data_IF_758881733304
#
_entry.id   IF_758881733304
#
_cell.length_a   1.000
_cell.length_b   1.000
_cell.length_c   1.000
_cell.angle_alpha   90.00
_cell.angle_beta   90.00
_cell.angle_gamma   90.00
#
_symmetry.space_group_name_H-M   'P 1'
#
loop_
_entity.id
_entity.type
_entity.pdbx_description
1 polymer ?
#
# COMPACT_ATOMS: atom_id res chain seq x y z
N UNK A 1 53.66 47.80 -2.75
CA UNK A 1 52.83 47.04 -2.68
C UNK A 1 53.21 45.96 -1.24
N UNK A 2 52.84 45.38 -0.54
CA UNK A 2 53.20 44.62 0.15
C UNK A 2 53.02 43.14 -0.21
N UNK A 3 53.84 42.23 -0.30
CA UNK A 3 53.68 40.79 -0.67
C UNK A 3 53.01 40.24 0.30
N UNK A 4 52.10 40.34 -0.19
CA UNK A 4 51.05 38.89 0.69
C UNK A 4 51.51 37.62 0.28
N UNK A 5 52.12 37.22 1.31
CA UNK A 5 52.47 35.59 0.67
C UNK A 5 51.00 34.26 1.28
N UNK A 6 50.63 34.39 -0.15
CA UNK A 6 49.43 33.60 -0.30
C UNK A 6 49.90 31.93 0.54
N UNK A 7 49.34 32.21 1.87
CA UNK A 7 48.99 31.61 3.08
C UNK A 7 48.21 30.30 1.85
N UNK A 8 48.76 29.19 1.02
CA UNK A 8 48.14 27.80 1.14
C UNK A 8 47.81 27.54 1.91
N UNK A 9 46.50 27.31 2.31
CA UNK A 9 45.62 27.04 3.30
C UNK A 9 46.41 25.29 3.26
N UNK A 10 47.08 25.08 4.33
CA UNK A 10 47.91 23.83 4.02
C UNK A 10 46.63 22.90 5.20
N UNK A 11 46.15 22.39 4.31
CA UNK A 11 45.00 21.53 4.14
C UNK A 11 45.62 20.27 5.77
N UNK A 12 45.14 20.36 6.55
CA UNK A 12 45.72 19.42 7.66
C UNK A 12 45.79 18.22 7.51
N UNK A 13 46.78 17.29 7.67
CA UNK A 13 46.60 15.74 7.53
C UNK A 13 45.07 15.20 7.94
N UNK A 14 44.22 15.84 8.82
CA UNK A 14 42.93 15.43 9.64
C UNK A 14 42.14 15.66 8.52
N UNK A 15 41.95 16.78 7.17
CA UNK A 15 40.67 16.52 6.24
C UNK A 15 41.23 15.49 5.00
N UNK A 16 42.58 14.83 5.19
CA UNK A 16 42.72 13.63 4.55
C UNK A 16 42.37 12.32 4.64
N UNK A 17 41.76 12.50 5.95
CA UNK A 17 41.00 11.03 6.76
C UNK A 17 39.62 10.41 5.89
N UNK A 18 39.58 9.61 5.63
CA UNK A 18 38.13 8.97 5.25
C UNK A 18 36.87 9.46 6.13
N UNK A 19 37.04 9.75 7.27
CA UNK A 19 36.33 10.75 8.61
C UNK A 19 37.12 11.31 9.71
N UNK A 20 37.09 12.45 9.16
CA UNK A 20 37.89 13.76 9.94
C UNK A 20 38.59 13.74 11.82
N UNK A 21 36.86 13.02 11.99
CA UNK A 21 36.52 12.76 13.63
C UNK A 21 37.39 11.33 14.35
N UNK A 22 37.77 10.74 13.24
CA UNK A 22 38.49 9.18 14.01
C UNK A 22 40.22 9.58 13.54
N UNK A 23 40.68 10.11 14.48
CA UNK A 23 42.10 10.29 14.38
C UNK A 23 43.21 9.47 14.42
N UNK A 24 42.50 8.18 15.58
CA UNK A 24 43.06 6.97 15.57
C UNK A 24 42.31 5.68 14.89
N UNK A 25 43.51 4.60 14.72
CA UNK A 25 42.88 3.51 14.52
C UNK A 25 42.27 2.82 15.61
N UNK A 26 40.92 2.76 15.28
CA UNK A 26 39.79 2.28 16.17
C UNK A 26 38.93 0.95 15.50
N UNK A 27 39.44 0.40 14.46
CA UNK A 27 39.09 -1.41 14.16
C UNK A 27 37.68 -0.48 13.07
N UNK A 28 37.34 0.33 13.03
CA UNK A 28 36.15 0.95 11.86
C UNK A 28 36.24 0.99 10.81
N UNK A 29 35.73 0.06 10.16
CA UNK A 29 35.68 -0.57 8.95
C UNK A 29 35.85 0.91 8.12
N UNK A 30 35.94 1.11 6.45
CA UNK A 30 35.59 1.83 5.49
C UNK A 30 34.12 2.54 5.46
N UNK A 31 33.45 0.94 5.16
CA UNK A 31 32.18 1.17 5.44
C UNK A 31 31.22 0.26 6.08
N UNK A 32 30.34 0.39 6.55
CA UNK A 32 29.24 -0.46 7.39
C UNK A 32 29.52 -0.92 8.97
N UNK A 33 29.70 -1.83 9.83
CA UNK A 33 29.49 -2.01 10.93
C UNK A 33 30.56 -3.23 11.09
N UNK A 34 30.21 -4.49 10.08
CA UNK A 34 30.91 -5.50 10.18
C UNK A 34 30.57 -6.48 8.74
N UNK A 35 31.86 -7.03 8.15
CA UNK A 35 32.41 -7.25 7.21
C UNK A 35 31.68 -9.19 6.87
N UNK A 36 31.26 -9.49 8.43
CA UNK A 36 30.71 -11.27 7.92
C UNK A 36 29.48 -11.34 8.23
N UNK A 37 28.54 -11.57 8.03
CA UNK A 37 27.15 -12.16 7.91
C UNK A 37 26.75 -13.66 7.74
N UNK A 38 25.16 -13.79 7.50
CA UNK A 38 24.36 -14.92 7.31
C UNK A 38 24.57 -14.40 5.51
N UNK A 39 25.33 -15.45 4.61
CA UNK A 39 25.05 -15.51 2.83
C UNK A 39 23.96 -16.09 2.52
N UNK A 40 22.84 -16.58 3.04
CA UNK A 40 22.50 -17.62 2.83
C UNK A 40 20.50 -16.93 3.16
N UNK A 41 20.91 -15.86 2.53
CA UNK A 41 19.54 -14.80 2.46
C UNK A 41 18.76 -15.12 0.71
N UNK A 42 17.66 -14.61 0.50
CA UNK A 42 16.89 -14.92 -0.50
C UNK A 42 17.55 -13.72 -1.78
N UNK A 43 17.61 -14.50 -2.80
CA UNK A 43 18.14 -13.97 -3.80
C UNK A 43 17.23 -12.33 -4.09
N UNK A 44 17.41 -11.03 -4.28
CA UNK A 44 16.80 -10.11 -4.86
C UNK A 44 17.15 -9.48 -6.65
N UNK A 45 16.63 -9.20 -7.04
CA UNK A 45 16.34 -8.60 -8.58
C UNK A 45 17.50 -7.78 -8.27
N UNK A 46 18.56 -7.81 -8.04
CA UNK A 46 20.12 -6.96 -7.77
C UNK A 46 20.96 -7.73 -7.50
N UNK A 47 20.67 -9.00 -7.47
CA UNK A 47 22.28 -10.01 -7.20
C UNK A 47 22.02 -11.01 -8.60
N UNK A 48 23.18 -11.36 -8.78
CA UNK A 48 23.01 -12.12 -9.41
C UNK A 48 23.89 -11.89 -10.79
N UNK A 49 24.46 -12.78 -11.61
CA UNK A 49 24.73 -12.04 -13.14
C UNK A 49 23.61 -11.92 -14.28
N UNK A 50 24.19 -10.88 -15.22
CA UNK A 50 23.68 -10.45 -16.11
C UNK A 50 22.00 -10.89 -16.57
N UNK A 51 22.29 -12.80 -16.65
CA UNK A 51 21.26 -13.24 -17.29
C UNK A 51 20.10 -14.09 -16.15
N UNK A 52 20.50 -13.82 -15.01
CA UNK A 52 19.41 -13.87 -13.54
C UNK A 52 18.14 -12.77 -14.04
N UNK A 53 17.44 -13.42 -14.14
CA UNK A 53 16.15 -12.51 -14.21
C UNK A 53 14.85 -13.30 -12.80
N UNK A 54 14.84 -12.81 -11.73
CA UNK A 54 13.74 -12.67 -11.10
C UNK A 54 12.22 -12.55 -10.64
N UNK A 55 12.36 -11.22 -11.58
CA UNK A 55 10.88 -10.55 -11.62
C UNK A 55 9.95 -10.35 -10.22
N UNK A 56 9.11 -9.53 -10.81
CA UNK A 56 8.46 -8.90 -9.46
C UNK A 56 6.78 -9.09 -9.71
N UNK A 57 6.42 -10.29 -10.01
CA UNK A 57 4.89 -10.28 -10.27
C UNK A 57 3.94 -9.30 -10.96
N UNK A 58 4.90 -8.51 -11.83
CA UNK A 58 4.41 -7.16 -12.34
C UNK A 58 3.80 -7.28 -13.58
N UNK A 59 3.96 -8.11 -14.81
CA UNK A 59 4.30 -8.27 -16.25
C UNK A 59 3.75 -9.75 -16.71
N UNK A 60 2.72 -10.42 -16.19
CA UNK A 60 2.03 -11.66 -16.52
C UNK A 60 0.95 -11.33 -17.72
N UNK A 61 1.36 -10.11 -18.57
CA UNK A 61 0.43 -9.66 -19.18
C UNK A 61 -0.15 -9.94 -20.64
N UNK A 62 1.32 -9.96 -20.77
CA UNK A 62 1.30 -10.50 -22.78
C UNK A 62 2.13 -11.69 -23.00
N UNK A 63 3.31 -11.36 -24.35
CA UNK A 63 3.96 -13.07 -24.61
C UNK A 63 5.08 -12.52 -25.02
N UNK A 64 6.05 -12.82 -24.84
CA UNK A 64 7.10 -13.29 -25.56
C UNK A 64 7.20 -13.19 -26.84
N UNK A 65 8.12 -12.53 -27.99
CA UNK A 65 7.80 -12.72 -29.11
C UNK A 65 9.28 -13.88 -29.82
N UNK A 66 9.10 -14.65 -30.92
CA UNK A 66 10.09 -15.26 -31.29
C UNK A 66 11.91 -14.30 -31.13
N UNK A 67 12.00 -13.26 -31.30
CA UNK A 67 12.52 -12.29 -31.75
C UNK A 67 13.04 -11.44 -30.39
N UNK A 68 12.68 -11.95 -29.16
CA UNK A 68 12.91 -11.43 -28.15
C UNK A 68 12.28 -10.01 -27.67
N UNK A 69 11.40 -9.50 -28.43
CA UNK A 69 10.30 -8.81 -28.19
C UNK A 69 9.44 -9.34 -27.59
N UNK A 70 7.95 -8.05 -26.51
CA UNK A 70 6.97 -8.52 -26.31
C UNK A 70 5.73 -8.08 -26.40
N UNK A 71 4.71 -8.80 -26.83
CA UNK A 71 3.50 -8.51 -27.14
C UNK A 71 2.15 -8.05 -26.31
N UNK A 72 1.78 -7.39 -25.66
CA UNK A 72 0.39 -7.04 -24.43
C UNK A 72 -0.74 -7.50 -25.30
N UNK A 73 -1.00 -8.38 -24.48
CA UNK A 73 -2.36 -9.01 -24.62
C UNK A 73 -3.91 -7.92 -23.83
N UNK A 74 -3.89 -7.03 -23.87
CA UNK A 74 -5.06 -5.97 -23.53
C UNK A 74 -6.45 -6.97 -22.90
N UNK A 75 -6.58 -7.95 -23.21
CA UNK A 75 -7.72 -8.85 -22.15
C UNK A 75 -7.47 -8.71 -20.94
N UNK A 76 -5.94 -8.72 -21.13
CA UNK A 76 -5.12 -9.40 -19.59
C UNK A 76 -4.46 -8.05 -18.84
N UNK A 77 -4.77 -6.71 -19.12
CA UNK A 77 -3.62 -6.12 -18.75
C UNK A 77 -4.84 -5.49 -17.66
N UNK A 78 -4.59 -5.66 -16.72
CA UNK A 78 -5.75 -4.91 -15.20
C UNK A 78 -5.87 -3.17 -15.23
N UNK A 79 -7.38 -3.24 -15.18
CA UNK A 79 -8.12 -2.01 -15.01
C UNK A 79 -8.20 -1.38 -13.72
N UNK A 80 -8.59 -0.37 -13.30
CA UNK A 80 -9.07 -0.04 -11.92
C UNK A 80 -10.00 1.60 -12.29
N UNK A 81 -11.52 0.28 -12.36
CA UNK A 81 -12.30 0.87 -12.72
C UNK A 81 -13.24 2.29 -11.65
N UNK A 82 -13.55 3.47 -11.78
CA UNK A 82 -13.94 4.36 -11.20
C UNK A 82 -15.13 4.83 -11.26
N UNK A 83 -16.44 4.43 -10.63
CA UNK A 83 -17.36 5.25 -10.72
C UNK A 83 -17.83 6.35 -11.37
N UNK A 84 -18.47 6.20 -12.41
CA UNK A 84 -18.66 7.58 -12.99
C UNK A 84 -19.56 8.91 -12.30
N UNK A 85 -20.17 8.35 -11.62
CA UNK A 85 -21.04 9.34 -10.64
C UNK A 85 -20.50 9.07 -9.28
N UNK A 86 -19.70 9.28 -8.79
CA UNK A 86 -19.32 8.74 -7.51
C UNK A 86 -19.97 9.93 -6.29
N UNK A 87 -20.50 9.62 -4.80
CA UNK A 87 -20.83 10.40 -3.96
C UNK A 87 -19.50 10.77 -3.06
N UNK A 88 -19.42 12.20 -3.04
CA UNK A 88 -18.15 13.00 -2.40
C UNK A 88 -18.47 13.27 -1.09
N UNK A 89 -20.13 12.52 -0.62
CA UNK A 89 -20.21 13.11 0.91
C UNK A 89 -19.55 12.07 1.79
N UNK A 90 -20.06 10.67 0.93
CA UNK A 90 -19.29 9.24 1.70
C UNK A 90 -18.02 9.92 2.18
N UNK A 91 -17.63 9.75 3.03
CA UNK A 91 -16.15 9.70 3.82
C UNK A 91 -15.32 8.31 4.23
N UNK A 92 -14.23 8.20 4.51
CA UNK A 92 -13.62 7.22 4.73
C UNK A 92 -14.09 6.79 6.33
N UNK A 93 -14.52 7.71 7.53
CA UNK A 93 -14.98 7.76 8.58
C UNK A 93 -16.01 7.95 9.03
N UNK A 94 -16.73 7.42 10.00
CA UNK A 94 -17.72 8.49 10.56
C UNK A 94 -17.69 9.00 11.57
N UNK A 95 -18.58 10.10 12.11
CA UNK A 95 -18.50 11.08 13.36
C UNK A 95 -18.49 10.01 14.65
N UNK A 96 -18.07 10.64 15.64
CA UNK A 96 -17.81 9.35 16.58
C UNK A 96 -19.64 9.89 17.48
N UNK A 97 -20.07 11.22 16.81
CA UNK A 97 -21.38 11.57 17.56
C UNK A 97 -22.42 10.48 16.96
N UNK A 98 -22.30 9.53 16.22
CA UNK A 98 -22.98 8.56 15.61
C UNK A 98 -22.93 7.16 16.29
N UNK A 99 -24.45 6.94 16.87
CA UNK A 99 -23.94 5.33 17.23
C UNK A 99 -23.37 4.67 16.17
N UNK A 100 -23.31 3.47 17.28
CA UNK A 100 -23.11 2.40 15.92
C UNK A 100 -24.56 1.20 16.03
N UNK A 101 -24.74 0.96 14.90
CA UNK A 101 -25.78 0.33 14.81
C UNK A 101 -25.73 -0.84 14.70
N UNK A 102 -26.54 -1.98 15.32
CA UNK A 102 -26.53 -3.25 15.43
C UNK A 102 -28.10 -3.94 14.77
N UNK A 103 -27.63 -4.71 13.77
CA UNK A 103 -29.30 -5.47 13.00
C UNK A 103 -29.74 -6.67 14.18
N UNK A 104 -30.91 -6.92 13.95
CA UNK A 104 -31.39 -7.96 14.84
C UNK A 104 -32.35 -9.09 13.66
N UNK A 105 -31.56 -9.77 13.58
CA UNK A 105 -32.64 -10.57 12.23
C UNK A 105 -33.79 -11.72 13.46
N UNK A 106 -34.33 -11.71 14.20
CA UNK A 106 -35.17 -12.06 14.93
C UNK A 106 -36.06 -13.09 14.20
N UNK A 107 -36.10 -14.25 14.08
CA UNK A 107 -36.98 -15.27 13.14
C UNK A 107 -36.22 -15.37 12.26
N UNK A 108 -35.10 -15.24 11.63
CA UNK A 108 -34.47 -15.52 10.41
C UNK A 108 -33.40 -16.52 10.92
N UNK A 109 -33.23 -17.82 10.77
CA UNK A 109 -32.07 -18.63 10.98
C UNK A 109 -30.23 -18.06 10.38
N UNK A 110 -30.62 -18.01 9.53
CA UNK A 110 -29.52 -17.72 8.55
C UNK A 110 -29.01 -15.90 8.62
N UNK A 111 -29.71 -15.35 9.48
CA UNK A 111 -29.39 -13.23 10.03
C UNK A 111 -29.95 -13.17 8.33
N UNK A 112 -28.55 -12.47 8.05
CA UNK A 112 -28.46 -11.63 6.97
C UNK A 112 -28.61 -11.81 5.71
N UNK A 113 -28.34 -13.15 5.18
CA UNK A 113 -28.27 -13.91 4.25
C UNK A 113 -29.63 -14.92 4.59
N UNK A 114 -30.67 -14.88 5.22
CA UNK A 114 -31.67 -15.71 4.77
C UNK A 114 -32.33 -15.65 4.09
N UNK A 115 -33.07 -15.90 2.75
CA UNK A 115 -33.71 -15.81 1.81
C UNK A 115 -35.26 -15.63 2.28
N UNK A 116 -35.46 -15.69 3.06
CA UNK A 116 -36.59 -15.75 3.74
C UNK A 116 -36.99 -13.83 4.10
N UNK A 117 -36.05 -13.48 4.78
CA UNK A 117 -35.73 -11.87 5.09
C UNK A 117 -36.07 -10.98 3.63
N UNK A 118 -34.89 -12.04 2.71
CA UNK A 118 -34.52 -10.99 1.33
C UNK A 118 -36.58 -11.13 0.63
N UNK A 119 -37.13 -12.39 0.49
CA UNK A 119 -38.63 -12.15 -0.21
C UNK A 119 -39.36 -11.00 0.94
N UNK A 120 -39.50 -11.38 2.34
CA UNK A 120 -40.26 -10.27 2.99
C UNK A 120 -39.58 -8.69 2.79
N UNK A 121 -38.51 -8.49 2.28
CA UNK A 121 -37.67 -6.98 2.37
C UNK A 121 -38.52 -7.04 0.75
N UNK A 122 -38.58 -7.61 -0.14
CA UNK A 122 -39.06 -7.28 -1.71
C UNK A 122 -40.75 -7.26 -1.37
N UNK A 123 -41.30 -8.05 -0.65
CA UNK A 123 -42.75 -7.63 -0.47
C UNK A 123 -42.70 -6.34 0.40
N UNK A 124 -42.18 -5.86 0.84
CA UNK A 124 -42.47 -4.83 1.94
C UNK A 124 -42.18 -3.65 0.67
N UNK A 125 -40.86 -3.75 -0.31
CA UNK A 125 -40.43 -2.97 -1.22
C UNK A 125 -41.94 -2.86 -2.13
N UNK A 126 -42.02 -3.60 -2.38
CA UNK A 126 -43.30 -3.72 -3.87
C UNK A 126 -44.30 -2.88 -3.11
N UNK A 127 -44.65 -3.12 -2.16
CA UNK A 127 -45.85 -2.53 -0.86
C UNK A 127 -45.54 -0.72 -0.89
N UNK A 128 -44.41 -0.27 -0.38
CA UNK A 128 -44.14 0.67 0.70
C UNK A 128 -43.31 1.32 -0.42
N UNK A 129 -42.47 0.99 -1.59
CA UNK A 129 -41.62 1.39 -1.88
C UNK A 129 -40.13 2.00 -1.39
N UNK A 130 -39.59 3.15 -1.83
CA UNK A 130 -37.86 3.06 -1.19
C UNK A 130 -38.33 3.58 0.00
N UNK A 131 -38.67 3.31 1.30
CA UNK A 131 -39.18 3.35 2.36
C UNK A 131 -38.00 3.48 2.84
N UNK A 132 -37.33 4.68 3.72
CA UNK A 132 -36.47 4.43 4.76
C UNK A 132 -36.74 3.78 5.87
N UNK A 133 -35.58 3.34 6.52
CA UNK A 133 -35.97 2.25 7.80
C UNK A 133 -35.16 3.39 9.00
N UNK A 134 -35.92 2.70 10.45
CA UNK A 134 -35.57 3.34 11.48
C UNK A 134 -34.13 4.33 11.83
N UNK A 135 -33.49 3.54 11.11
CA UNK A 135 -32.19 4.09 11.21
C UNK A 135 -31.51 5.24 10.38
N UNK A 136 -32.50 5.63 9.62
CA UNK A 136 -32.03 7.14 9.12
C UNK A 136 -32.21 8.34 10.40
N UNK A 137 -32.62 7.71 11.48
CA UNK A 137 -32.35 8.68 12.88
C UNK A 137 -31.46 8.43 13.30
N UNK A 138 -29.98 9.19 13.25
CA UNK A 138 -29.06 9.50 13.52
C UNK A 138 -28.93 8.73 15.16
N UNK A 139 -29.97 8.68 16.23
CA UNK A 139 -29.97 8.62 17.41
C UNK A 139 -30.62 6.89 17.37
N UNK A 140 -30.50 6.43 16.33
CA UNK A 140 -31.18 4.89 16.60
C UNK A 140 -29.89 4.00 16.46
N UNK A 141 -30.12 2.97 17.43
CA UNK A 141 -28.75 2.14 17.46
C UNK A 141 -29.23 0.61 17.06
N UNK A 142 -30.52 0.08 17.24
CA UNK A 142 -30.53 -1.05 16.67
C UNK A 142 -31.64 -0.86 15.72
N UNK A 143 -31.50 -1.99 14.73
CA UNK A 143 -32.13 -2.09 13.48
C UNK A 143 -33.11 -3.47 13.34
N UNK A 144 -34.17 -4.05 12.79
CA UNK A 144 -34.65 -5.41 12.10
C UNK A 144 -33.84 -6.10 11.03
N UNK A 145 -32.62 -4.72 9.90
CA UNK A 145 -31.97 -5.08 9.34
C UNK A 145 -32.49 -4.62 8.31
#
# INVERSE_FOLDING_TARGET
MRITAVNYFRESPITLLTRPWKKFRDGTLFYGASKSGTKRTALTTKQGNKTMYKGTRSSGIGRHTRYGGYTIQWRKVRTFVTPKNYNIDLKPLVSHNVPELKHQFKGFSKGSLDSKLYFTKLREYIQNGRLQSDASDPKCYTERG
#
